data_IF_452359318090
#
_entry.id   IF_452359318090
#
_cell.length_a   1.000
_cell.length_b   1.000
_cell.length_c   1.000
_cell.angle_alpha   90.00
_cell.angle_beta   90.00
_cell.angle_gamma   90.00
#
_symmetry.space_group_name_H-M   'P 1'
#
loop_
_entity.id
_entity.type
_entity.pdbx_description
1 polymer ?
#
# COMPACT_ATOMS: atom_id res chain seq x y z
N UNK A 1 7.07 29.54 -20.65
CA UNK A 1 7.17 29.84 -21.84
C UNK A 1 5.56 30.09 -22.71
N UNK A 2 5.52 30.96 -22.34
CA UNK A 2 3.83 31.35 -22.98
C UNK A 2 3.26 30.54 -24.14
N UNK A 3 4.52 29.89 -25.42
CA UNK A 3 4.12 29.39 -26.89
C UNK A 3 4.35 27.56 -26.35
N UNK A 4 5.01 27.26 -25.08
CA UNK A 4 4.76 26.11 -25.21
C UNK A 4 3.49 25.61 -24.43
N UNK A 5 2.88 26.31 -23.06
CA UNK A 5 1.82 26.12 -23.10
C UNK A 5 0.42 26.10 -23.64
N UNK A 6 0.74 27.58 -24.42
CA UNK A 6 -0.51 27.24 -25.31
C UNK A 6 -0.30 26.58 -26.66
N UNK A 7 0.79 26.07 -26.78
CA UNK A 7 0.40 24.79 -27.77
C UNK A 7 0.02 23.09 -27.15
N UNK A 8 0.17 23.38 -25.76
CA UNK A 8 -0.28 21.90 -25.20
C UNK A 8 -1.46 21.76 -24.57
N UNK A 9 -2.42 22.82 -24.36
CA UNK A 9 -3.38 23.01 -24.07
C UNK A 9 -4.25 22.97 -25.78
N UNK A 10 -3.91 22.15 -26.66
CA UNK A 10 -4.66 22.48 -27.54
C UNK A 10 -4.76 20.72 -27.85
N UNK A 11 -4.29 19.74 -26.74
CA UNK A 11 -4.64 18.06 -27.11
C UNK A 11 -4.15 17.66 -25.78
N UNK A 12 -4.46 16.86 -25.69
CA UNK A 12 -4.50 15.65 -24.41
C UNK A 12 -3.45 15.37 -24.30
N UNK A 13 -2.98 14.82 -22.80
CA UNK A 13 -1.88 13.76 -22.83
C UNK A 13 -1.26 12.66 -23.61
N UNK A 14 -2.85 11.58 -24.34
CA UNK A 14 -2.66 10.53 -24.97
C UNK A 14 -2.07 11.10 -26.13
N UNK A 15 -2.28 12.40 -26.87
CA UNK A 15 -1.93 12.47 -28.03
C UNK A 15 -0.83 13.55 -27.90
N UNK A 16 -0.36 13.83 -26.94
CA UNK A 16 0.92 14.28 -27.08
C UNK A 16 2.15 13.30 -26.99
N UNK A 17 1.81 12.29 -26.03
CA UNK A 17 2.66 10.99 -25.84
C UNK A 17 2.94 10.06 -27.13
N UNK A 18 1.72 10.02 -28.04
CA UNK A 18 1.68 9.37 -29.29
C UNK A 18 3.07 9.73 -30.11
N UNK A 19 3.28 11.68 -30.12
CA UNK A 19 4.13 12.47 -31.34
C UNK A 19 5.23 12.52 -30.31
N UNK A 20 5.06 12.56 -29.19
CA UNK A 20 6.88 12.13 -28.81
C UNK A 20 7.24 10.97 -28.52
N UNK A 21 6.57 10.20 -28.54
CA UNK A 21 6.80 8.68 -28.58
C UNK A 21 7.38 8.64 -30.43
N UNK A 22 7.00 8.86 -31.15
CA UNK A 22 7.34 8.87 -32.63
C UNK A 22 8.66 9.84 -32.93
N UNK A 23 8.52 10.78 -32.26
CA UNK A 23 9.95 11.68 -32.55
C UNK A 23 11.23 11.41 -31.63
N UNK A 24 11.16 10.08 -31.07
CA UNK A 24 11.93 9.71 -30.48
C UNK A 24 12.39 10.40 -29.04
N UNK A 25 11.69 11.61 -28.37
CA UNK A 25 11.42 11.72 -27.10
C UNK A 25 11.24 11.55 -25.70
N UNK A 26 11.80 11.68 -25.39
CA UNK A 26 11.91 11.20 -23.65
C UNK A 26 10.69 11.87 -22.76
N UNK A 27 9.78 10.75 -22.29
CA UNK A 27 8.52 11.78 -22.35
C UNK A 27 7.45 10.90 -21.33
N UNK A 28 6.97 11.36 -20.29
CA UNK A 28 5.78 9.91 -18.99
C UNK A 28 4.57 11.00 -19.84
N UNK A 29 3.47 10.87 -19.25
CA UNK A 29 2.35 11.13 -18.51
C UNK A 29 2.26 11.11 -17.01
N UNK A 30 1.36 12.75 -16.72
CA UNK A 30 1.50 12.66 -15.12
C UNK A 30 -0.13 11.91 -14.78
N UNK A 31 0.27 10.69 -14.44
CA UNK A 31 -0.98 9.44 -13.84
C UNK A 31 -1.40 10.13 -12.62
N UNK A 32 -2.41 10.28 -12.60
CA UNK A 32 -3.12 9.91 -11.44
C UNK A 32 -3.03 8.70 -10.41
N UNK A 33 -3.76 8.03 -9.50
CA UNK A 33 -3.46 7.01 -8.38
C UNK A 33 -3.88 5.63 -9.36
N UNK A 34 -5.22 6.11 -9.32
CA UNK A 34 -5.96 4.99 -10.44
C UNK A 34 -5.14 4.88 -11.81
N UNK A 35 -5.15 5.34 -12.60
CA UNK A 35 -4.02 5.00 -14.19
C UNK A 35 -2.47 4.95 -13.59
N UNK A 36 -2.05 4.72 -12.30
CA UNK A 36 -0.49 4.77 -12.19
C UNK A 36 -1.06 3.36 -11.61
N UNK A 37 -1.77 2.95 -10.85
CA UNK A 37 -2.04 1.29 -10.59
C UNK A 37 -2.23 0.84 -11.90
N UNK A 38 -2.64 0.81 -12.74
CA UNK A 38 -3.20 0.37 -14.28
C UNK A 38 -2.40 0.28 -15.22
N UNK A 39 -0.99 1.09 -14.74
CA UNK A 39 0.14 1.32 -15.32
C UNK A 39 0.47 -0.43 -16.07
N UNK A 40 1.17 -0.38 -17.51
CA UNK A 40 1.75 -1.78 -18.20
C UNK A 40 2.98 -2.12 -17.29
N UNK A 41 3.80 -1.11 -16.57
CA UNK A 41 4.94 -1.15 -15.97
C UNK A 41 4.92 -1.91 -14.78
N UNK A 42 3.40 -1.27 -13.71
CA UNK A 42 3.50 -1.58 -12.31
C UNK A 42 3.32 -2.79 -12.44
N UNK A 43 2.31 -3.33 -13.45
CA UNK A 43 2.19 -4.79 -13.70
C UNK A 43 3.05 -5.83 -13.97
N UNK A 44 4.05 -5.17 -15.18
CA UNK A 44 5.09 -6.04 -15.78
C UNK A 44 6.26 -5.97 -14.33
N UNK A 45 6.62 -5.21 -13.96
CA UNK A 45 7.83 -4.93 -12.48
C UNK A 45 6.58 -5.83 -11.11
N UNK A 46 5.79 -6.16 -10.62
CA UNK A 46 5.08 -6.60 -9.34
C UNK A 46 5.17 -5.68 -8.77
N UNK A 47 5.26 -4.13 -9.09
CA UNK A 47 5.02 -2.73 -8.32
C UNK A 47 4.21 -3.02 -6.96
N UNK A 48 3.12 -3.54 -6.94
CA UNK A 48 2.12 -3.22 -6.45
C UNK A 48 1.34 -4.61 -5.61
N UNK A 49 1.69 -5.04 -4.37
CA UNK A 49 0.95 -6.43 -3.90
C UNK A 49 -0.17 -5.37 -3.58
N UNK A 50 -1.38 -6.68 -4.50
CA UNK A 50 -2.82 -6.63 -3.61
C UNK A 50 -3.16 -7.20 -2.33
N UNK A 51 -3.33 -6.70 -0.92
CA UNK A 51 -3.51 -7.38 0.29
C UNK A 51 -4.94 -7.52 0.14
N UNK A 52 -5.37 -8.40 1.29
CA UNK A 52 -6.43 -8.11 1.86
C UNK A 52 -6.44 -7.58 3.27
N UNK A 53 -7.05 -7.08 3.80
CA UNK A 53 -6.44 -6.55 5.04
C UNK A 53 -7.99 -6.28 6.16
N UNK A 54 -7.49 -6.53 7.68
CA UNK A 54 -9.07 -7.22 8.47
C UNK A 54 -9.62 -5.92 8.69
N UNK A 55 -11.00 -5.57 8.44
CA UNK A 55 -11.78 -4.45 8.32
C UNK A 55 -11.58 -3.00 7.07
N UNK A 56 -10.56 -3.51 6.02
CA UNK A 56 -10.57 -2.37 4.74
C UNK A 56 -11.11 -3.32 3.77
N UNK A 57 -10.70 -4.69 3.70
CA UNK A 57 -10.50 -5.33 1.96
C UNK A 57 -9.50 -5.37 1.56
N UNK A 58 -9.34 -5.59 -0.04
CA UNK A 58 -8.42 -5.77 -0.37
C UNK A 58 -7.91 -4.22 -0.80
N UNK A 59 -6.08 -4.02 -0.72
CA UNK A 59 -5.73 -2.92 -0.48
C UNK A 59 -4.69 -3.16 -1.37
N UNK A 60 -4.42 -1.83 -2.56
CA UNK A 60 -2.81 -2.03 -3.19
C UNK A 60 -1.80 -1.85 -2.44
N UNK A 61 -0.81 -2.37 -1.65
CA UNK A 61 0.15 -2.01 -1.07
C UNK A 61 1.62 -1.68 -2.17
N UNK A 62 2.78 -0.82 -2.21
CA UNK A 62 3.72 -1.07 -2.76
C UNK A 62 4.92 -2.03 -2.08
N UNK A 63 5.35 -3.11 -2.58
CA UNK A 63 6.44 -3.67 -2.90
C UNK A 63 7.69 -2.57 -2.64
N UNK A 64 8.47 -2.61 -1.84
CA UNK A 64 9.85 -2.21 -1.51
C UNK A 64 11.11 -3.00 -2.44
N UNK A 65 11.68 -1.89 -3.24
CA UNK A 65 12.87 -1.73 -4.25
C UNK A 65 13.79 -2.98 -3.25
N UNK A 66 14.34 -3.87 -3.89
CA UNK A 66 15.65 -5.02 -3.11
C UNK A 66 14.93 -5.46 -2.06
N UNK A 67 13.40 -5.56 -1.75
CA UNK A 67 13.59 -6.26 -0.77
C UNK A 67 12.48 -7.66 -1.13
N UNK A 68 12.19 -9.12 -0.71
CA UNK A 68 11.24 -9.85 -1.41
C UNK A 68 10.05 -9.38 -1.44
N UNK A 69 9.22 -9.29 -2.22
CA UNK A 69 7.84 -9.14 -2.64
C UNK A 69 6.98 -9.31 -1.62
N UNK A 70 5.84 -8.79 -1.04
CA UNK A 70 4.52 -9.09 0.00
C UNK A 70 4.08 -10.69 -0.83
N UNK A 71 3.55 -11.18 0.08
CA UNK A 71 3.13 -12.54 -0.50
C UNK A 71 1.76 -12.44 0.07
N UNK A 72 0.51 -12.46 -0.47
CA UNK A 72 -0.95 -12.28 0.09
C UNK A 72 -1.17 -13.42 0.97
N UNK A 73 -1.72 -13.40 1.88
CA UNK A 73 -1.61 -14.30 3.24
C UNK A 73 -0.47 -14.54 3.89
N UNK A 74 0.37 -14.12 3.55
CA UNK A 74 1.63 -14.54 4.63
C UNK A 74 1.52 -13.34 6.12
N UNK A 75 2.05 -13.57 6.91
CA UNK A 75 2.47 -13.10 7.78
C UNK A 75 3.02 -11.53 7.95
N UNK A 76 3.50 -11.31 6.95
CA UNK A 76 3.99 -10.19 6.73
C UNK A 76 3.20 -9.03 5.72
N UNK A 77 2.23 -9.67 5.22
CA UNK A 77 1.23 -9.12 4.32
C UNK A 77 -0.02 -8.44 5.02
N UNK A 78 -0.19 -8.97 6.03
CA UNK A 78 -1.25 -8.77 7.21
C UNK A 78 -1.11 -7.86 8.40
N UNK A 79 -1.70 -6.54 7.83
CA UNK A 79 -1.36 -5.63 8.97
C UNK A 79 -1.95 -5.79 10.23
N UNK A 80 -1.61 -5.92 11.76
CA UNK A 80 -1.91 -6.35 12.74
C UNK A 80 -3.06 -5.07 13.16
N UNK A 81 -4.24 -6.12 13.91
CA UNK A 81 -5.82 -4.96 14.70
C UNK A 81 -4.94 -4.63 15.69
N UNK A 82 -6.04 -3.09 16.30
CA UNK A 82 -5.32 -2.92 17.33
C UNK A 82 -5.62 -3.73 18.45
N UNK A 83 -4.26 -3.72 19.36
CA UNK A 83 -4.74 -5.07 20.49
C UNK A 83 -4.38 -6.16 20.42
N UNK A 84 -4.21 -7.04 18.99
CA UNK A 84 -4.06 -8.32 18.25
C UNK A 84 -2.80 -9.43 19.32
N UNK A 85 -1.87 -8.41 19.49
CA UNK A 85 -0.66 -9.11 19.64
C UNK A 85 -0.40 -8.38 21.44
N UNK A 86 -1.59 -7.60 22.10
CA UNK A 86 -0.94 -7.81 23.68
C UNK A 86 -0.90 -8.50 24.83
N UNK A 87 -1.43 -9.44 24.37
CA UNK A 87 -1.78 -10.59 25.26
C UNK A 87 -0.31 -11.27 25.55
N UNK A 88 -0.21 -12.00 23.77
CA UNK A 88 0.94 -12.57 23.67
C UNK A 88 2.30 -11.63 23.95
N UNK A 89 2.54 -10.67 23.55
CA UNK A 89 3.93 -9.88 23.95
C UNK A 89 3.59 -9.66 25.93
N UNK A 90 2.33 -9.34 26.50
CA UNK A 90 2.71 -9.20 28.02
C UNK A 90 3.25 -10.67 28.60
N UNK A 91 2.46 -11.71 27.86
CA UNK A 91 2.83 -13.08 28.25
C UNK A 91 4.46 -13.71 28.27
N UNK A 92 4.65 -12.86 27.14
CA UNK A 92 6.55 -13.55 26.63
C UNK A 92 7.38 -13.04 27.89
N UNK A 93 6.92 -11.50 27.88
CA UNK A 93 7.28 -10.46 28.82
C UNK A 93 7.12 -10.81 30.68
N UNK A 94 6.51 -11.99 31.00
CA UNK A 94 6.39 -12.96 31.93
C UNK A 94 5.20 -12.50 32.66
N UNK A 95 4.33 -12.07 32.38
CA UNK A 95 2.80 -11.04 33.17
C UNK A 95 2.10 -12.61 32.75
N UNK A 96 1.30 -12.98 34.09
CA UNK A 96 0.27 -13.69 34.26
C UNK A 96 -0.94 -13.74 33.46
N UNK A 97 -1.84 -14.50 33.18
CA UNK A 97 -2.96 -14.16 32.54
C UNK A 97 -3.98 -14.02 33.71
N UNK A 98 -3.85 -13.29 34.64
CA UNK A 98 -4.99 -12.96 35.71
C UNK A 98 -4.35 -11.43 36.01
N UNK A 99 -2.93 -10.70 35.43
CA UNK A 99 -2.38 -9.87 35.19
C UNK A 99 -2.55 -9.02 34.04
N UNK A 100 -2.89 -9.83 33.15
CA UNK A 100 -2.74 -9.20 31.63
C UNK A 100 -4.47 -9.09 31.60
N UNK A 101 -5.64 -10.08 31.90
CA UNK A 101 -7.12 -9.69 32.60
C UNK A 101 -7.36 -8.50 32.99
N UNK A 102 -6.49 -8.69 33.82
CA UNK A 102 -6.97 -7.03 34.62
C UNK A 102 -6.37 -5.78 34.25
N UNK A 103 -5.44 -5.97 33.43
CA UNK A 103 -4.74 -4.41 32.45
C UNK A 103 -5.96 -4.67 31.59
N UNK A 104 -6.28 -5.18 30.44
CA UNK A 104 -7.33 -5.37 29.49
C UNK A 104 -9.10 -4.46 30.24
N UNK A 105 -8.92 -5.42 31.60
CA UNK A 105 -10.40 -4.77 31.97
C UNK A 105 -10.70 -3.68 32.52
N UNK A 106 -9.60 -3.06 33.05
CA UNK A 106 -8.97 -1.77 33.21
C UNK A 106 -8.87 -0.60 32.13
N UNK A 107 -8.81 -1.09 30.97
CA UNK A 107 -8.44 -0.18 29.96
C UNK A 107 -6.59 0.27 29.83
N UNK A 108 -6.00 -0.36 30.22
CA UNK A 108 -4.94 -0.13 30.46
C UNK A 108 -4.15 -0.75 29.11
N UNK A 109 -4.58 -1.72 28.77
CA UNK A 109 -4.35 -2.26 26.96
C UNK A 109 -5.63 -2.47 26.14
N UNK A 110 -5.64 -2.53 25.21
CA UNK A 110 -6.65 -3.42 24.31
C UNK A 110 -5.97 -4.85 24.23
N UNK A 111 -6.85 -5.51 24.15
CA UNK A 111 -6.49 -6.97 24.17
C UNK A 111 -7.93 -7.53 23.35
N UNK A 112 -8.15 -7.37 22.23
CA UNK A 112 -8.96 -7.59 21.12
C UNK A 112 -8.56 -9.34 20.91
N UNK A 113 -9.75 -10.51 20.83
CA UNK A 113 -9.37 -11.53 20.22
C UNK A 113 -9.51 -11.37 19.14
N UNK A 114 -8.83 -12.07 18.42
CA UNK A 114 -8.86 -12.37 17.06
C UNK A 114 -10.10 -12.77 16.81
N UNK A 115 -10.96 -12.22 15.33
CA UNK A 115 -12.01 -13.01 14.77
C UNK A 115 -11.63 -13.55 13.77
#
# INVERSE_FOLDING_TARGET
>A
SQIVVAAFAKHDGDWWSERFTAAGTMHEQVNDHLKFLEHPQVAATGLIAWLDQPGIGKVPVPNVPGLQPLVPGSPLAMSPTVGEHSAQILGALGYDADTVAAFAARGVINASAAA
#
